data_IF_474136579859
#
_entry.id   IF_474136579859
#
_cell.length_a   1.000
_cell.length_b   1.000
_cell.length_c   1.000
_cell.angle_alpha   90.00
_cell.angle_beta   90.00
_cell.angle_gamma   90.00
#
_symmetry.space_group_name_H-M   'P 1'
#
loop_
_entity.id
_entity.type
_entity.pdbx_description
1 polymer ?
#
# COMPACT_ATOMS: atom_id res chain seq x y z
N UNK A 1 7.90 9.17 3.49
CA UNK A 1 8.42 7.84 3.34
C UNK A 1 9.18 7.55 4.02
N UNK A 2 10.41 8.07 3.81
CA UNK A 2 11.78 8.03 4.51
C UNK A 2 11.36 8.20 6.14
N UNK A 3 10.83 8.99 6.52
CA UNK A 3 10.54 9.28 7.83
C UNK A 3 9.79 8.81 8.62
N UNK A 4 8.42 8.22 7.90
CA UNK A 4 7.73 7.33 8.60
C UNK A 4 8.13 5.91 8.71
N UNK A 5 9.32 5.66 7.67
CA UNK A 5 9.75 3.95 7.93
C UNK A 5 8.96 3.24 7.07
N UNK A 6 8.21 3.54 6.19
CA UNK A 6 7.19 3.25 5.78
C UNK A 6 8.05 2.11 4.42
N UNK A 7 7.11 0.76 4.60
CA UNK A 7 7.81 -0.69 3.63
C UNK A 7 7.40 -0.09 2.54
N UNK A 8 6.50 0.68 1.73
CA UNK A 8 6.09 0.82 0.64
C UNK A 8 5.84 2.26 0.39
N UNK A 9 6.04 2.96 -1.07
CA UNK A 9 5.44 4.35 -1.22
C UNK A 9 5.12 3.96 -2.84
N UNK A 10 3.50 4.20 -3.09
CA UNK A 10 2.91 4.03 -4.51
C UNK A 10 2.98 5.99 -5.04
N UNK A 11 3.92 5.37 -5.90
CA UNK A 11 3.76 6.68 -7.04
C UNK A 11 2.93 6.84 -7.81
N UNK A 12 1.69 8.19 -7.76
CA UNK A 12 0.11 8.19 -8.57
C UNK A 12 1.11 9.29 -9.23
N UNK A 13 0.27 8.97 -10.49
CA UNK A 13 0.62 10.18 -11.59
C UNK A 13 -1.13 10.71 -11.20
N UNK A 14 -0.87 12.06 -11.41
CA UNK A 14 -2.55 13.06 -11.79
C UNK A 14 -3.59 12.39 -12.69
N UNK A 15 -4.55 11.85 -12.26
CA UNK A 15 -5.62 11.00 -13.49
C UNK A 15 -6.54 11.72 -13.31
N UNK A 16 -8.01 10.53 -13.68
CA UNK A 16 -9.18 11.34 -13.40
C UNK A 16 -10.17 11.13 -12.80
N UNK A 17 -9.34 10.97 -11.23
CA UNK A 17 -10.19 10.73 -10.60
C UNK A 17 -10.63 11.57 -9.68
N UNK A 18 -10.30 12.69 -9.88
CA UNK A 18 -10.26 13.86 -8.97
C UNK A 18 -9.94 13.99 -7.33
N UNK A 19 -8.79 12.72 -7.18
CA UNK A 19 -8.55 12.60 -5.56
C UNK A 19 -8.03 13.59 -5.17
N UNK A 20 -8.41 14.25 -3.76
CA UNK A 20 -7.80 15.00 -2.93
C UNK A 20 -6.39 15.54 -3.04
N UNK A 21 -5.73 14.89 -3.78
CA UNK A 21 -3.87 15.07 -3.72
C UNK A 21 -4.05 15.54 -5.16
N UNK A 22 -4.91 15.10 -6.15
CA UNK A 22 -4.68 15.78 -7.80
C UNK A 22 -5.36 17.13 -7.72
N UNK A 23 -6.47 17.17 -6.57
CA UNK A 23 -7.11 18.53 -6.79
C UNK A 23 -6.09 19.69 -5.85
N UNK A 24 -5.68 19.30 -4.69
CA UNK A 24 -4.62 20.34 -3.84
C UNK A 24 -3.38 19.98 -4.91
N UNK A 25 -2.61 19.31 -5.64
CA UNK A 25 -1.80 19.71 -6.62
C UNK A 25 -2.27 20.95 -7.50
N UNK A 26 -2.77 20.61 -8.40
CA UNK A 26 -4.20 21.27 -9.55
C UNK A 26 -3.63 22.83 -8.40
N UNK A 27 -4.33 22.74 -7.46
CA UNK A 27 -4.38 24.28 -6.84
C UNK A 27 -3.30 24.67 -6.65
N UNK A 28 -2.01 24.19 -6.02
CA UNK A 28 -1.04 24.63 -5.48
C UNK A 28 -0.52 25.01 -7.09
N UNK A 29 -0.34 24.32 -8.46
CA UNK A 29 0.36 24.58 -9.75
C UNK A 29 -0.19 25.95 -10.03
N UNK A 30 -2.19 26.45 -10.12
CA UNK A 30 -2.56 27.21 -10.31
C UNK A 30 -2.49 28.72 -9.43
N UNK A 31 -2.18 28.36 -8.49
CA UNK A 31 -1.46 30.04 -7.32
C UNK A 31 -0.12 30.03 -7.62
N UNK A 32 0.63 28.84 -8.08
CA UNK A 32 2.32 29.04 -8.18
C UNK A 32 3.13 30.21 -9.24
N UNK A 33 1.85 29.99 -10.34
CA UNK A 33 2.09 31.18 -11.62
C UNK A 33 3.45 30.51 -12.12
N UNK A 34 3.55 28.98 -12.70
CA UNK A 34 4.94 28.75 -13.04
C UNK A 34 6.44 29.01 -11.95
N UNK A 35 6.02 29.18 -10.79
CA UNK A 35 6.74 29.19 -9.71
C UNK A 35 7.23 27.88 -9.19
N UNK A 36 8.11 27.87 -8.02
CA UNK A 36 8.52 26.73 -7.86
C UNK A 36 7.36 25.95 -6.94
N UNK A 37 7.45 24.57 -7.42
CA UNK A 37 6.51 23.58 -6.23
C UNK A 37 7.34 23.19 -5.42
N UNK A 38 8.85 22.90 -5.36
CA UNK A 38 9.68 22.01 -4.55
C UNK A 38 9.49 21.82 -3.07
N UNK A 39 8.89 23.22 -2.50
CA UNK A 39 8.68 22.96 -0.98
C UNK A 39 7.09 23.02 -0.84
N UNK A 40 6.31 22.35 -1.94
CA UNK A 40 4.98 21.62 -1.54
C UNK A 40 5.02 19.79 -1.68
N UNK A 41 4.18 19.66 -0.69
CA UNK A 41 3.74 18.03 -0.52
C UNK A 41 2.71 17.45 -0.55
N UNK A 42 1.94 17.12 -1.13
CA UNK A 42 0.60 16.33 -0.72
C UNK A 42 0.84 14.67 -0.85
N UNK A 43 0.74 13.86 0.15
CA UNK A 43 0.49 12.82 -0.05
C UNK A 43 -0.86 12.22 0.92
N UNK A 44 -0.90 11.01 0.95
CA UNK A 44 -2.04 10.03 1.45
C UNK A 44 -0.69 8.88 2.55
N UNK A 45 -1.38 8.70 3.42
CA UNK A 45 -0.64 7.65 4.58
C UNK A 45 -1.48 6.65 4.98
N UNK A 46 -1.33 5.46 4.58
CA UNK A 46 -1.81 4.52 4.77
C UNK A 46 -1.12 4.26 6.19
N UNK A 47 -1.94 4.02 7.23
CA UNK A 47 -2.01 3.63 8.38
C UNK A 47 -2.19 2.25 8.73
N UNK A 48 -2.13 1.24 8.05
CA UNK A 48 -2.56 -0.33 8.31
C UNK A 48 -3.79 -0.51 8.39
N UNK A 49 -4.07 -1.81 9.17
CA UNK A 49 -5.62 -2.01 9.12
C UNK A 49 -6.43 -1.24 9.63
N UNK A 50 -7.81 -1.33 9.76
CA UNK A 50 -8.79 -0.32 10.62
C UNK A 50 -8.64 -1.65 12.43
N UNK A 51 -8.36 -2.58 12.08
CA UNK A 51 -8.31 -3.67 13.62
C UNK A 51 -7.00 -3.62 14.24
N UNK A 52 -5.30 -3.06 13.23
CA UNK A 52 -4.32 -2.64 14.02
C UNK A 52 -4.10 -1.96 14.54
N UNK A 53 -5.18 -1.44 15.55
CA UNK A 53 -4.81 -0.70 16.76
C UNK A 53 -3.23 -0.95 18.12
N UNK A 54 -2.22 -0.71 17.80
CA UNK A 54 -1.03 -1.00 18.89
C UNK A 54 -0.58 0.23 19.10
N UNK A 55 -0.58 0.50 20.57
CA UNK A 55 0.60 1.50 21.03
C UNK A 55 1.82 2.07 20.98
N UNK A 56 2.52 0.84 20.60
CA UNK A 56 4.17 0.97 20.05
C UNK A 56 3.73 1.46 18.26
N UNK A 57 3.19 0.93 17.98
CA UNK A 57 3.35 1.38 16.00
C UNK A 57 2.61 2.77 16.08
N UNK A 58 1.75 3.22 16.95
CA UNK A 58 0.69 4.69 16.63
C UNK A 58 1.89 5.28 17.15
N UNK A 59 2.86 5.21 18.14
CA UNK A 59 3.91 6.22 18.82
C UNK A 59 5.11 6.12 17.79
N UNK A 60 5.32 4.67 17.19
CA UNK A 60 6.10 5.22 15.86
C UNK A 60 5.85 5.96 14.73
N UNK A 61 4.38 5.75 14.19
CA UNK A 61 4.35 6.61 13.36
C UNK A 61 3.91 8.39 13.85
N UNK A 62 3.59 8.57 14.44
CA UNK A 62 3.30 10.15 15.25
C UNK A 62 4.87 10.93 15.68
N UNK A 63 6.26 10.03 15.88
CA UNK A 63 7.47 9.92 15.78
C UNK A 63 7.96 10.33 14.45
N UNK A 64 7.76 9.65 13.42
CA UNK A 64 7.82 9.38 11.88
C UNK A 64 7.47 11.05 11.47
N UNK A 65 5.73 11.02 11.43
CA UNK A 65 5.43 12.52 11.01
C UNK A 65 5.52 13.61 11.95
N UNK A 66 6.26 13.95 13.20
CA UNK A 66 6.96 14.80 13.62
C UNK A 66 8.18 15.22 13.22
N UNK A 67 9.27 13.82 12.90
CA UNK A 67 10.48 13.79 11.79
C UNK A 67 10.43 14.75 10.48
N UNK A 68 9.01 14.22 9.97
CA UNK A 68 9.09 14.88 8.33
C UNK A 68 8.59 16.03 8.70
N UNK A 69 7.50 16.70 9.88
CA UNK A 69 7.78 18.40 9.95
C UNK A 69 8.59 18.84 10.52
N UNK A 70 9.78 18.94 11.22
CA UNK A 70 11.21 19.22 11.47
C UNK A 70 12.04 19.39 9.82
N UNK A 71 12.26 18.52 9.81
CA UNK A 71 12.74 18.28 8.36
C UNK A 71 12.42 19.12 7.43
N UNK A 72 10.59 19.51 7.07
CA UNK A 72 10.22 20.48 6.81
C UNK A 72 10.32 22.23 7.18
N UNK A 73 10.96 22.08 8.16
CA UNK A 73 10.97 23.47 9.30
C UNK A 73 9.69 24.14 9.81
N UNK A 74 8.76 23.02 9.56
CA UNK A 74 7.54 23.77 10.36
C UNK A 74 7.53 23.84 11.92
N UNK A 75 8.01 22.47 12.36
CA UNK A 75 8.67 22.70 13.90
C UNK A 75 10.08 22.49 13.83
N UNK A 76 10.55 23.46 15.19
CA UNK A 76 11.87 23.55 15.38
C UNK A 76 12.55 22.46 15.92
N UNK A 77 13.66 21.92 15.53
CA UNK A 77 14.24 20.89 15.67
C UNK A 77 14.44 20.99 17.06
N UNK A 78 14.26 19.95 17.86
CA UNK A 78 14.57 19.21 19.28
C UNK A 78 15.98 18.49 18.86
N UNK A 79 16.20 18.50 20.81
CA UNK A 79 17.79 17.89 20.94
C UNK A 79 17.74 16.10 20.57
N UNK A 80 16.30 15.37 20.13
CA UNK A 80 16.65 14.43 19.54
C UNK A 80 16.88 13.77 18.57
N UNK A 81 18.03 13.16 18.59
CA UNK A 81 18.78 12.42 17.40
C UNK A 81 17.67 12.06 16.27
N UNK A 82 18.10 13.00 14.88
CA UNK A 82 17.22 12.38 13.58
C UNK A 82 17.90 10.93 13.51
N UNK A 83 16.39 10.53 13.27
CA UNK A 83 16.86 8.97 13.28
C UNK A 83 17.73 8.64 11.54
N UNK A 84 18.22 7.77 11.34
CA UNK A 84 18.44 7.79 9.91
C UNK A 84 17.53 7.71 8.49
N UNK A 85 17.27 8.89 8.05
CA UNK A 85 16.51 8.84 6.87
C UNK A 85 16.69 7.31 5.81
N UNK A 86 15.98 6.04 5.84
CA UNK A 86 15.97 5.20 4.64
C UNK A 86 16.86 5.62 3.11
N UNK A 87 18.09 5.99 2.86
CA UNK A 87 18.36 6.17 1.91
C UNK A 87 17.98 5.82 0.34
N UNK A 88 17.82 4.19 0.57
CA UNK A 88 17.25 3.09 -0.24
C UNK A 88 15.77 3.07 -0.51
N UNK A 89 14.65 3.81 -0.41
CA UNK A 89 13.50 3.63 -0.60
C UNK A 89 13.37 4.05 -1.81
N UNK A 90 12.74 3.09 -2.63
CA UNK A 90 11.97 3.41 -4.64
C UNK A 90 10.90 3.54 -4.52
N UNK A 91 10.17 4.02 -4.68
CA UNK A 91 8.58 4.78 -4.71
C UNK A 91 7.87 3.76 -6.08
N UNK A 92 7.70 2.48 -5.95
CA UNK A 92 6.77 2.39 -7.30
C UNK A 92 5.75 2.58 -7.94
N UNK A 93 5.41 2.82 -8.70
CA UNK A 93 3.99 2.81 -9.73
C UNK A 93 2.80 2.27 -9.26
N UNK A 94 1.87 2.95 -9.27
CA UNK A 94 0.62 1.98 -8.75
C UNK A 94 0.17 1.12 -9.46
N UNK A 95 0.66 1.71 -10.70
CA UNK A 95 0.00 0.68 -11.80
C UNK A 95 1.17 -0.57 -11.58
N UNK A 96 1.71 -1.02 -11.20
CA UNK A 96 2.69 -2.09 -10.43
C UNK A 96 2.03 -2.86 -9.24
N UNK A 97 0.97 -2.50 -8.94
CA UNK A 97 0.08 -3.07 -7.92
C UNK A 97 -0.85 -4.28 -8.82
N UNK A 98 -1.08 -5.47 -8.26
CA UNK A 98 -1.31 -6.34 -8.77
C UNK A 98 -2.93 -6.41 -7.74
N UNK A 99 -4.12 -6.44 -7.90
CA UNK A 99 -4.98 -6.71 -6.82
C UNK A 99 -5.44 -8.88 -7.24
N UNK A 100 -4.97 -9.25 -6.65
CA UNK A 100 -5.67 -10.74 -6.33
C UNK A 100 -6.55 -11.04 -5.87
N UNK A 101 -7.45 -11.42 -7.07
CA UNK A 101 -9.18 -11.45 -6.80
C UNK A 101 -9.39 -12.90 -6.57
N UNK A 102 -10.47 -13.01 -5.76
CA UNK A 102 -11.27 -14.61 -5.56
C UNK A 102 -11.92 -15.18 -6.79
N UNK A 103 -11.84 -16.45 -7.16
CA UNK A 103 -12.09 -16.71 -8.22
C UNK A 103 -13.39 -17.48 -8.13
N UNK A 104 -13.53 -17.84 -6.69
CA UNK A 104 -14.81 -18.28 -6.13
C UNK A 104 -14.75 -17.89 -4.64
N UNK A 105 -16.41 -18.13 -4.12
CA UNK A 105 -16.84 -17.92 -2.68
C UNK A 105 -15.92 -19.39 -2.01
N UNK A 106 -16.24 -19.15 -0.65
CA UNK A 106 -15.39 -19.75 0.62
C UNK A 106 -14.64 -19.23 1.60
N UNK A 107 -14.26 -20.15 2.87
CA UNK A 107 -13.30 -19.87 3.41
C UNK A 107 -11.28 -19.62 3.22
N UNK A 108 -10.83 -18.20 3.17
CA UNK A 108 -10.14 -18.20 2.94
C UNK A 108 -8.62 -18.58 3.91
N UNK A 109 -7.61 -19.10 3.64
CA UNK A 109 -6.33 -19.32 4.49
C UNK A 109 -4.89 -18.55 3.63
N UNK A 110 -4.75 -18.12 4.19
CA UNK A 110 -3.51 -17.26 3.80
C UNK A 110 -2.39 -17.84 4.61
N UNK A 111 -1.02 -17.73 3.41
CA UNK A 111 0.18 -18.23 3.69
C UNK A 111 0.98 -17.55 3.91
N UNK A 112 0.70 -15.62 3.85
CA UNK A 112 1.27 -15.32 3.74
C UNK A 112 0.85 -14.07 4.35
N UNK A 113 1.42 -12.66 4.90
CA UNK A 113 1.31 -11.62 5.38
C UNK A 113 1.73 -10.68 5.08
N UNK A 114 1.65 -9.36 5.15
CA UNK A 114 1.71 -8.16 4.84
C UNK A 114 3.35 -7.72 5.18
N UNK A 115 4.03 -7.36 4.07
CA UNK A 115 5.54 -7.31 4.19
C UNK A 115 6.57 -8.26 3.90
N UNK A 116 5.59 -9.82 3.31
CA UNK A 116 6.25 -10.94 2.86
C UNK A 116 6.90 -10.78 1.55
N UNK A 117 7.92 -11.24 0.89
CA UNK A 117 8.00 -11.20 -0.31
C UNK A 117 7.71 -12.82 -0.95
N UNK A 118 6.99 -12.79 -2.33
CA UNK A 118 6.17 -13.29 -2.64
C UNK A 118 7.50 -13.66 -4.52
N UNK A 119 7.25 -15.06 -5.09
CA UNK A 119 8.18 -15.16 -5.86
C UNK A 119 6.64 -15.42 -6.70
N UNK A 120 6.79 -15.13 -8.38
CA UNK A 120 5.63 -15.93 -9.10
C UNK A 120 5.26 -17.09 -9.31
N UNK A 121 3.73 -17.06 -9.47
CA UNK A 121 3.65 -18.70 -9.12
C UNK A 121 3.55 -19.36 -7.88
N UNK A 122 4.25 -18.47 -6.69
CA UNK A 122 4.17 -18.98 -5.52
C UNK A 122 2.61 -18.83 -4.68
N UNK A 123 2.58 -19.86 -4.05
CA UNK A 123 1.04 -20.15 -3.29
C UNK A 123 0.79 -19.32 -2.25
N UNK A 124 -0.16 -18.36 -2.33
CA UNK A 124 -0.12 -17.16 -1.12
C UNK A 124 -1.29 -17.25 -0.49
N UNK A 125 -2.63 -18.07 -1.01
CA UNK A 125 -4.15 -18.34 -0.51
C UNK A 125 -4.40 -19.71 -0.44
N UNK A 126 -5.10 -20.15 0.04
CA UNK A 126 -6.31 -21.45 -0.22
C UNK A 126 -7.66 -20.75 -0.07
N UNK A 127 -8.71 -21.27 -0.80
CA UNK A 127 -10.05 -20.65 -0.52
C UNK A 127 -10.50 -22.34 -0.41
N UNK A 128 -11.26 -22.14 0.51
CA UNK A 128 -11.93 -23.74 1.31
C UNK A 128 -13.84 -23.49 0.94
N UNK A 129 -13.88 -24.30 -0.57
CA UNK A 129 -15.44 -24.43 -0.96
C UNK A 129 -16.22 -25.04 -0.05
N UNK A 130 -15.18 -26.35 0.24
CA UNK A 130 -16.46 -27.80 0.82
C UNK A 130 -15.45 -28.44 1.98
N UNK A 131 -15.38 -28.16 2.89
CA UNK A 131 -14.85 -28.58 4.03
C UNK A 131 -14.94 -30.34 3.95
N UNK A 132 -13.69 -30.67 4.31
CA UNK A 132 -13.56 -31.95 4.17
C UNK A 132 -13.50 -32.83 2.53
N UNK A 133 -13.26 -32.03 2.15
CA UNK A 133 -12.95 -32.53 0.63
C UNK A 133 -11.66 -32.11 -0.10
N UNK A 134 -10.92 -33.11 -0.56
CA UNK A 134 -9.70 -32.62 -0.84
C UNK A 134 -10.06 -31.72 -2.59
N UNK A 135 -10.85 -32.01 -3.45
CA UNK A 135 -11.59 -30.74 -4.65
C UNK A 135 -12.08 -29.58 -3.66
N UNK A 136 -12.11 -29.66 -2.49
CA UNK A 136 -12.82 -28.36 -2.42
C UNK A 136 -11.87 -27.14 -2.17
N UNK A 137 -10.39 -27.51 -2.12
CA UNK A 137 -9.56 -26.87 -2.07
C UNK A 137 -8.72 -25.76 -3.43
N UNK A 138 -9.21 -24.44 -3.36
CA UNK A 138 -8.49 -23.87 -4.66
C UNK A 138 -7.58 -22.93 -4.06
N UNK A 139 -6.00 -23.49 -4.70
CA UNK A 139 -4.90 -22.69 -4.59
C UNK A 139 -5.17 -21.18 -5.15
N UNK A 140 -4.56 -20.43 -4.80
CA UNK A 140 -4.52 -18.66 -5.34
C UNK A 140 -2.78 -18.56 -5.12
N UNK A 141 -2.09 -17.69 -6.36
CA UNK A 141 -1.00 -17.73 -6.39
C UNK A 141 -0.96 -16.58 -6.68
N UNK A 142 0.57 -16.00 -6.16
CA UNK A 142 0.75 -14.50 -6.52
C UNK A 142 1.02 -14.71 -8.23
N UNK A 143 0.45 -13.57 -9.06
CA UNK A 143 0.79 -13.16 -10.21
C UNK A 143 2.01 -12.88 -10.61
N UNK A 144 2.92 -12.31 -9.77
CA UNK A 144 4.04 -12.07 -10.30
C UNK A 144 5.16 -11.58 -8.99
N UNK A 145 6.12 -12.06 -9.07
CA UNK A 145 7.02 -11.71 -7.53
C UNK A 145 7.11 -10.19 -6.90
N UNK A 146 7.16 -10.27 -6.09
CA UNK A 146 7.06 -9.02 -5.31
C UNK A 146 6.84 -9.01 -3.72
N UNK A 147 6.15 -7.91 -3.05
CA UNK A 147 5.94 -7.68 -1.81
C UNK A 147 4.23 -7.35 -1.24
N UNK A 148 3.82 -7.89 -0.42
CA UNK A 148 2.62 -8.22 -0.20
C UNK A 148 2.15 -6.85 0.80
N UNK A 149 1.60 -6.18 -0.22
CA UNK A 149 1.35 -5.03 0.39
C UNK A 149 -0.02 -4.82 1.44
N UNK A 150 -1.36 -5.59 1.32
CA UNK A 150 -2.36 -5.90 1.82
C UNK A 150 -2.64 -6.77 1.97
N UNK A 151 -3.49 -7.31 2.82
CA UNK A 151 -4.61 -8.58 3.20
C UNK A 151 -6.08 -8.45 3.90
N UNK A 152 -6.49 -9.08 2.97
CA UNK A 152 -8.50 -9.26 3.57
C UNK A 152 -7.93 -9.58 4.91
N UNK A 153 -8.55 -8.64 5.74
CA UNK A 153 -9.42 -8.89 7.53
C UNK A 153 -10.09 -10.73 7.50
N UNK A 154 -11.12 -10.48 6.71
CA UNK A 154 -12.34 -11.34 6.47
C UNK A 154 -11.97 -12.20 5.86
N UNK A 155 -12.62 -13.38 6.54
CA UNK A 155 -11.77 -14.94 6.25
C UNK A 155 -13.58 -15.41 5.13
N UNK A 156 -14.40 -14.81 5.19
CA UNK A 156 -15.26 -15.14 4.26
C UNK A 156 -15.27 -14.53 2.98
N UNK A 157 -14.88 -14.83 1.98
CA UNK A 157 -15.01 -14.56 0.71
C UNK A 157 -15.96 -14.85 -0.10
N UNK A 158 -16.48 -13.96 -1.46
CA UNK A 158 -17.19 -13.94 -2.44
C UNK A 158 -16.14 -14.27 -3.43
N UNK A 159 -16.85 -14.64 -4.64
CA UNK A 159 -15.94 -14.77 -5.73
C UNK A 159 -16.44 -12.97 -6.27
N UNK A 160 -14.66 -12.61 -6.65
CA UNK A 160 -15.13 -11.26 -6.83
C UNK A 160 -14.02 -10.21 -6.03
N UNK A 161 -13.91 -10.44 -4.78
CA UNK A 161 -13.55 -9.93 -3.55
C UNK A 161 -12.37 -9.92 -4.26
N UNK A 162 -11.43 -8.69 -3.66
CA UNK A 162 -10.17 -8.89 -3.11
C UNK A 162 -9.73 -9.60 -2.22
N UNK A 163 -8.67 -10.23 -2.42
CA UNK A 163 -8.13 -11.07 -1.35
C UNK A 163 -6.89 -10.49 -0.71
N UNK A 164 -5.66 -9.86 -1.57
CA UNK A 164 -4.80 -9.06 -1.43
C UNK A 164 -4.03 -8.52 -2.71
N UNK A 165 -3.29 -7.40 -1.92
CA UNK A 165 -2.49 -6.84 -3.14
C UNK A 165 -1.08 -7.04 -3.55
N UNK A 166 -0.21 -7.06 -4.17
CA UNK A 166 1.11 -7.82 -4.19
C UNK A 166 1.76 -6.11 -5.28
N UNK A 167 2.44 -5.65 -4.70
CA UNK A 167 3.75 -4.83 -5.51
C UNK A 167 4.67 -5.31 -6.19
N UNK A 168 4.95 -5.03 -7.13
CA UNK A 168 6.08 -6.35 -8.29
C UNK A 168 7.06 -4.81 -9.15
N UNK A 169 7.84 -5.59 -9.86
CA UNK A 169 8.76 -4.38 -10.65
C UNK A 169 7.75 -4.22 -11.99
N UNK A 170 7.39 -4.96 -12.46
CA UNK A 170 6.55 -4.98 -13.33
C UNK A 170 5.29 -4.02 -13.68
N UNK A 171 4.42 -3.85 -14.47
CA UNK A 171 3.19 -3.13 -14.36
C UNK A 171 2.33 -4.68 -14.03
N UNK A 172 1.28 -4.42 -13.10
CA UNK A 172 0.45 -5.38 -12.99
C UNK A 172 -0.89 -6.30 -14.29
N UNK A 173 -0.84 -7.19 -14.28
CA UNK A 173 -0.83 -8.14 -15.04
C UNK A 173 -2.57 -8.01 -15.80
N UNK A 174 -3.44 -7.65 -14.91
CA UNK A 174 -4.48 -7.02 -14.62
C UNK A 174 -4.78 -5.37 -14.81
N UNK A 175 -4.41 -4.77 -15.71
CA UNK A 175 -4.85 -2.88 -15.89
C UNK A 175 -6.17 -3.27 -15.37
N UNK A 176 -6.18 -2.30 -14.52
CA UNK A 176 -7.27 -1.43 -13.60
C UNK A 176 -7.19 -0.24 -13.62
N UNK A 177 -8.25 0.65 -13.71
CA UNK A 177 -8.67 1.97 -14.23
C UNK A 177 -9.56 2.36 -13.08
N UNK A 178 -8.27 3.51 -12.39
CA UNK A 178 -9.08 3.70 -10.70
C UNK A 178 -8.33 3.53 -9.64
N UNK A 179 -9.17 3.59 -8.59
CA UNK A 179 -8.00 3.64 -7.09
C UNK A 179 -8.27 2.21 -6.83
N UNK A 180 -7.26 2.08 -5.63
CA UNK A 180 -6.86 0.89 -5.02
C UNK A 180 -8.00 0.91 -3.87
N UNK A 181 -9.12 0.82 -3.59
CA UNK A 181 -10.13 0.65 -2.92
C UNK A 181 -10.67 -0.65 -3.72
N UNK A 182 -11.23 -1.34 -2.17
CA UNK A 182 -12.29 -2.67 -2.39
C UNK A 182 -13.71 -2.25 -2.71
#
# INVERSE_FOLDING_TARGET
>A
AACLDCEAALLWNAGSDRAFEEAAYEQMVAKAKGGDLAGHCVTTVELRGQNDVDPALALKDAEGIYRYLQGRGVVAPDARPAPGLRKDFVGKPIRHVDMVLAPVGGTILFHVAPGDRVEAGQMVAEIITDPGRECGIVAIQAPQAGFVLTRRIRRFIRMGDNLLKIIGDEPAVASRKGALED
#
